data_IF_441050413665
#
_entry.id   IF_441050413665
#
_cell.length_a   1.000
_cell.length_b   1.000
_cell.length_c   1.000
_cell.angle_alpha   90.00
_cell.angle_beta   90.00
_cell.angle_gamma   90.00
#
_symmetry.space_group_name_H-M   'P 1'
#
loop_
_entity.id
_entity.type
_entity.pdbx_description
1 polymer ?
#
# COMPACT_ATOMS: atom_id res chain seq x y z
N UNK A 1 7.39 -11.45 -3.75
CA UNK A 1 5.30 -11.03 -3.17
C UNK A 1 5.36 -10.63 -4.67
N UNK A 2 5.64 -9.85 -5.22
CA UNK A 2 5.05 -9.80 -7.14
C UNK A 2 4.27 -10.64 -7.78
N UNK A 3 4.61 -12.15 -7.21
CA UNK A 3 3.71 -12.90 -7.68
C UNK A 3 2.34 -13.41 -7.26
N UNK A 4 2.33 -12.35 -6.01
CA UNK A 4 0.70 -12.36 -5.28
C UNK A 4 0.07 -11.10 -5.67
N UNK A 5 0.40 -10.01 -6.96
CA UNK A 5 -0.70 -9.19 -7.80
C UNK A 5 -0.57 -8.31 -6.47
N UNK A 6 -0.19 -7.97 -5.42
CA UNK A 6 0.37 -6.90 -4.61
C UNK A 6 0.42 -7.29 -3.75
N UNK A 7 1.77 -6.57 -3.15
CA UNK A 7 2.72 -6.55 -2.02
C UNK A 7 2.81 -4.97 -1.41
N UNK A 8 2.98 -4.38 0.03
CA UNK A 8 3.84 -3.57 0.80
C UNK A 8 4.96 -3.24 0.37
N UNK A 9 4.81 -2.09 -0.08
CA UNK A 9 6.45 -1.69 -0.77
C UNK A 9 7.39 -0.83 0.24
N UNK A 10 6.64 -0.18 0.46
CA UNK A 10 6.62 1.09 1.85
C UNK A 10 5.88 0.73 3.17
N UNK A 11 6.25 1.37 4.09
CA UNK A 11 5.58 1.51 5.40
C UNK A 11 6.16 2.18 6.39
N UNK A 12 5.68 3.46 7.06
CA UNK A 12 5.89 3.73 7.83
C UNK A 12 4.36 4.32 9.02
N UNK A 13 4.16 3.32 9.45
CA UNK A 13 3.22 3.57 10.57
C UNK A 13 3.39 3.04 11.56
N UNK A 14 4.63 4.16 12.56
CA UNK A 14 4.39 3.17 13.99
C UNK A 14 3.15 3.32 14.74
N UNK A 15 2.80 4.40 14.88
CA UNK A 15 1.09 4.09 15.90
C UNK A 15 -0.02 3.95 14.66
N UNK A 16 -0.05 2.97 13.59
CA UNK A 16 -1.26 2.25 13.00
C UNK A 16 -0.88 2.73 11.56
N UNK A 17 -1.28 2.34 10.51
CA UNK A 17 -1.62 2.87 9.04
C UNK A 17 -3.18 3.82 9.35
N UNK A 18 -2.46 4.79 9.08
CA UNK A 18 -3.90 5.84 8.67
C UNK A 18 -3.90 6.10 7.27
N UNK A 19 -3.20 5.82 6.18
CA UNK A 19 -3.34 5.74 4.50
C UNK A 19 -2.66 5.02 4.12
N UNK A 20 -3.19 4.13 3.27
CA UNK A 20 -2.64 3.21 2.11
C UNK A 20 -2.42 4.07 0.77
N UNK A 21 -1.68 4.81 0.03
CA UNK A 21 -1.10 4.53 -0.94
C UNK A 21 -0.85 2.97 -2.34
N UNK A 22 -1.59 3.22 -2.84
CA UNK A 22 -1.48 2.35 -4.55
C UNK A 22 -0.99 3.03 -5.56
N UNK A 23 0.35 2.37 -6.25
CA UNK A 23 0.82 2.54 -7.19
C UNK A 23 1.26 1.05 -8.10
N UNK A 24 1.00 1.57 -9.37
CA UNK A 24 1.81 0.56 -9.93
C UNK A 24 2.92 1.26 -11.41
N UNK A 25 3.71 -0.03 -11.17
CA UNK A 25 5.34 0.63 -12.38
C UNK A 25 5.56 1.76 -11.90
N UNK A 26 5.44 2.76 -12.99
CA UNK A 26 5.82 3.93 -12.71
C UNK A 26 5.07 4.85 -12.03
N UNK A 27 4.18 4.69 -11.65
CA UNK A 27 3.49 5.59 -10.26
C UNK A 27 4.38 5.21 -9.11
N UNK A 28 5.13 4.34 -8.74
CA UNK A 28 5.53 3.51 -7.60
C UNK A 28 6.08 4.55 -6.96
N UNK A 29 7.27 5.23 -7.65
CA UNK A 29 7.94 6.28 -7.68
C UNK A 29 7.75 7.54 -7.22
N UNK A 30 6.20 7.87 -7.82
CA UNK A 30 5.07 9.20 -7.46
C UNK A 30 4.88 9.17 -5.78
N UNK A 31 4.09 7.99 -5.55
CA UNK A 31 3.28 7.53 -4.57
C UNK A 31 4.46 7.26 -3.07
N UNK A 32 5.57 6.71 -3.59
CA UNK A 32 6.51 6.81 -2.21
C UNK A 32 6.88 8.05 -2.27
N UNK A 33 7.23 9.16 -3.14
CA UNK A 33 7.55 10.50 -2.32
C UNK A 33 6.73 11.22 -1.82
N UNK A 34 5.30 11.04 -2.57
CA UNK A 34 3.73 11.09 -1.60
C UNK A 34 4.55 10.99 0.02
N UNK A 35 4.25 9.58 0.40
CA UNK A 35 4.46 8.79 1.64
C UNK A 35 5.22 9.31 2.33
N UNK A 36 6.67 9.47 1.68
CA UNK A 36 7.90 9.82 2.12
C UNK A 36 7.65 11.35 3.00
N UNK A 37 6.89 12.07 2.04
CA UNK A 37 6.02 13.57 3.03
C UNK A 37 5.03 13.38 3.96
N UNK A 38 4.56 12.32 3.52
CA UNK A 38 3.21 12.30 4.89
C UNK A 38 3.93 12.04 6.09
N UNK A 39 4.57 11.07 6.17
CA UNK A 39 5.46 10.40 6.85
C UNK A 39 6.35 11.37 7.71
N UNK A 40 7.18 12.33 7.24
CA UNK A 40 7.51 13.53 7.47
C UNK A 40 6.80 14.11 8.36
N UNK A 41 5.03 14.19 8.36
CA UNK A 41 4.26 14.93 8.74
C UNK A 41 3.23 13.97 9.98
N UNK A 42 4.32 12.70 10.57
CA UNK A 42 3.76 11.90 11.49
C UNK A 42 2.24 11.36 10.90
N UNK A 43 2.45 11.08 9.97
CA UNK A 43 0.92 10.33 9.15
C UNK A 43 1.45 8.63 9.00
N UNK A 44 0.83 7.78 9.78
CA UNK A 44 0.90 6.63 9.54
C UNK A 44 0.42 6.20 7.88
N UNK A 45 1.43 5.93 6.74
CA UNK A 45 1.65 5.93 5.56
C UNK A 45 2.10 4.36 4.81
N UNK A 46 0.94 3.84 4.39
CA UNK A 46 1.46 2.08 3.93
C UNK A 46 1.76 2.63 2.06
N UNK A 47 2.50 2.28 1.66
CA UNK A 47 2.82 2.20 0.19
C UNK A 47 2.53 0.48 -0.26
N UNK A 48 1.57 1.02 -1.32
CA UNK A 48 1.42 -0.89 -1.78
C UNK A 48 1.55 -1.01 -3.42
N UNK A 49 2.80 -1.71 -3.73
CA UNK A 49 2.63 -2.38 -5.43
C UNK A 49 1.22 -3.03 -5.80
N UNK A 50 0.50 -2.72 -7.08
CA UNK A 50 -0.77 -3.49 -6.98
C UNK A 50 -1.00 -3.62 -8.24
N UNK A 51 0.10 -4.27 -9.08
CA UNK A 51 -0.04 -4.72 -10.48
C UNK A 51 -1.29 -5.84 -11.10
N UNK A 52 -1.87 -6.40 -10.23
CA UNK A 52 -2.75 -7.08 -10.70
C UNK A 52 -3.81 -7.62 -9.40
N UNK A 53 -4.87 -6.86 -9.72
CA UNK A 53 -6.55 -7.21 -8.89
C UNK A 53 -6.68 -8.64 -8.75
N UNK A 54 -6.75 -9.02 -9.70
CA UNK A 54 -6.89 -10.80 -9.89
C UNK A 54 -6.00 -11.86 -9.37
N UNK A 55 -4.89 -11.50 -9.64
CA UNK A 55 -4.26 -12.32 -8.95
C UNK A 55 -4.24 -12.18 -7.16
N UNK A 56 -4.03 -10.68 -6.68
CA UNK A 56 -4.05 -10.10 -5.35
C UNK A 56 -5.74 -10.44 -4.83
N UNK A 57 -6.75 -10.92 -5.49
CA UNK A 57 -8.15 -10.97 -4.91
C UNK A 57 -7.87 -12.61 -4.84
N UNK A 58 -7.19 -13.97 -5.58
CA UNK A 58 -6.88 -14.85 -5.37
C UNK A 58 -6.47 -15.12 -4.06
N UNK A 59 -5.82 -14.14 -3.52
CA UNK A 59 -4.70 -14.70 -2.14
C UNK A 59 -5.46 -14.46 -0.60
N UNK A 60 -5.45 -15.33 -0.04
CA UNK A 60 -6.05 -15.59 1.17
C UNK A 60 -7.02 -14.34 1.84
N UNK A 61 -7.63 -14.70 2.44
CA UNK A 61 -8.00 -13.38 3.39
C UNK A 61 -7.13 -12.27 4.36
N UNK A 62 -6.67 -13.61 4.74
CA UNK A 62 -5.35 -12.74 5.98
C UNK A 62 -4.33 -12.05 5.39
N UNK A 63 -3.93 -12.40 3.96
CA UNK A 63 -3.40 -11.88 2.98
C UNK A 63 -3.37 -10.61 2.49
N UNK A 64 -4.66 -10.45 1.94
CA UNK A 64 -5.52 -9.05 1.65
C UNK A 64 -5.65 -8.10 2.49
N UNK A 65 -5.94 -8.76 3.69
CA UNK A 65 -6.07 -7.59 5.27
C UNK A 65 -5.02 -7.29 5.24
N UNK A 66 -3.62 -7.84 5.32
CA UNK A 66 -2.50 -7.46 5.63
C UNK A 66 -1.62 -6.94 5.08
N UNK A 67 -2.09 -6.71 2.98
CA UNK A 67 -1.45 -5.88 2.62
C UNK A 67 -2.39 -4.10 2.86
N UNK A 68 -4.20 -4.47 2.41
CA UNK A 68 -4.70 -3.55 2.72
C UNK A 68 -5.26 -3.89 3.76
N UNK A 69 -5.26 -3.01 4.65
CA UNK A 69 -6.04 -3.11 5.95
C UNK A 69 -7.85 -2.60 5.86
N UNK A 70 -8.47 -3.45 6.57
CA UNK A 70 -10.08 -2.88 5.87
C UNK A 70 -10.02 -1.81 7.13
N UNK A 71 -10.82 -0.53 6.83
CA UNK A 71 -11.24 0.42 7.72
C UNK A 71 -10.64 1.54 7.29
N UNK A 72 -8.94 1.30 6.65
CA UNK A 72 -7.64 2.08 6.13
C UNK A 72 -8.53 3.24 4.86
N UNK A 73 -7.98 4.39 5.04
CA UNK A 73 -8.13 5.04 3.80
C UNK A 73 -7.36 4.24 2.55
N UNK A 74 -7.85 4.38 1.31
CA UNK A 74 -6.91 4.46 0.04
C UNK A 74 -7.27 5.04 -1.07
N UNK A 75 -6.01 5.76 -1.35
CA UNK A 75 -5.83 6.56 -2.61
C UNK A 75 -4.98 5.52 -3.75
N UNK A 76 -5.46 5.82 -5.19
CA UNK A 76 -4.75 4.93 -6.36
C UNK A 76 -4.41 6.06 -7.04
N UNK A 77 -2.93 5.92 -7.15
CA UNK A 77 -2.49 7.13 -8.55
C UNK A 77 -2.28 6.05 -9.50
#
# INVERSE_FOLDING_TARGET
DTLKGGYVFYENAPDGVQVVLIGTGSELDIVYKAAQQLAGEGVGVRVVSLPSWELFQAQSAEYRAAVLPPGVAKVSL
#
